data_IF_729380825663
#
_entry.id   IF_729380825663
#
_cell.length_a   1.000
_cell.length_b   1.000
_cell.length_c   1.000
_cell.angle_alpha   90.00
_cell.angle_beta   90.00
_cell.angle_gamma   90.00
#
_symmetry.space_group_name_H-M   'P 1'
#
loop_
_entity.id
_entity.type
_entity.pdbx_description
1 polymer ?
#
# COMPACT_ATOMS: atom_id res chain seq x y z
N UNK A 1 19.47 -9.87 2.31
CA UNK A 1 18.84 -9.56 3.53
C UNK A 1 17.64 -8.93 3.20
N UNK A 2 17.61 -8.30 2.19
CA UNK A 2 16.10 -7.51 1.57
C UNK A 2 15.02 -8.51 1.24
N UNK A 3 15.33 -9.75 0.53
CA UNK A 3 14.91 -11.02 0.49
C UNK A 3 14.23 -11.78 2.05
N UNK A 4 15.12 -12.06 2.61
CA UNK A 4 14.79 -12.51 3.99
C UNK A 4 13.63 -10.91 5.45
N UNK A 5 14.20 -9.80 4.76
CA UNK A 5 13.21 -9.07 5.23
C UNK A 5 11.43 -9.43 4.69
N UNK A 6 11.58 -9.24 3.35
CA UNK A 6 10.39 -9.10 2.37
C UNK A 6 9.81 -10.60 2.76
N UNK A 7 10.38 -11.83 3.19
CA UNK A 7 9.48 -12.84 3.87
C UNK A 7 8.88 -12.89 5.38
N UNK A 8 9.51 -11.95 5.72
CA UNK A 8 9.52 -12.20 7.42
C UNK A 8 8.02 -10.67 7.30
N UNK A 9 7.99 -9.76 6.51
CA UNK A 9 6.55 -9.29 5.98
C UNK A 9 5.66 -10.22 5.80
N UNK A 10 6.00 -10.53 4.50
CA UNK A 10 5.11 -11.96 4.40
C UNK A 10 4.40 -12.82 5.16
N UNK A 11 4.97 -13.41 5.88
CA UNK A 11 4.75 -13.98 7.45
C UNK A 11 3.83 -13.26 7.97
N UNK A 12 4.01 -11.93 8.46
CA UNK A 12 3.11 -10.97 9.16
C UNK A 12 1.70 -10.88 8.64
N UNK A 13 2.07 -10.24 7.26
CA UNK A 13 0.59 -10.43 6.52
C UNK A 13 -0.29 -11.96 6.06
N UNK A 14 0.63 -12.53 6.41
CA UNK A 14 -0.42 -14.50 6.39
C UNK A 14 -0.79 -14.33 7.93
N UNK A 15 0.15 -14.15 8.90
CA UNK A 15 -0.27 -14.13 10.30
C UNK A 15 -1.94 -13.29 10.54
N UNK A 16 -1.45 -12.12 10.47
CA UNK A 16 -2.75 -10.93 10.26
C UNK A 16 -3.78 -11.50 9.53
N UNK A 17 -3.99 -12.57 8.04
CA UNK A 17 -4.80 -12.79 7.54
C UNK A 17 -5.54 -14.32 8.05
N UNK A 18 -4.68 -14.62 8.81
CA UNK A 18 -5.15 -15.71 9.94
C UNK A 18 -5.95 -15.41 10.92
N UNK A 19 -5.16 -14.69 11.61
CA UNK A 19 -6.12 -13.69 12.34
C UNK A 19 -7.69 -13.44 12.24
N UNK A 20 -7.13 -12.36 11.24
CA UNK A 20 -8.41 -11.88 10.03
C UNK A 20 -9.63 -13.05 9.90
N UNK A 21 -9.33 -13.96 9.42
CA UNK A 21 -9.80 -15.25 9.07
C UNK A 21 -11.10 -15.58 10.27
N UNK A 22 -10.31 -15.79 11.33
CA UNK A 22 -10.54 -16.62 12.44
C UNK A 22 -11.45 -15.43 13.14
N UNK A 23 -11.09 -14.14 13.43
CA UNK A 23 -12.17 -13.52 13.82
C UNK A 23 -13.33 -12.87 12.89
N UNK A 24 -13.08 -13.22 11.64
CA UNK A 24 -14.24 -12.94 10.63
C UNK A 24 -15.54 -14.62 10.52
N UNK A 25 -14.85 -15.67 10.97
CA UNK A 25 -15.56 -16.95 11.33
C UNK A 25 -16.43 -16.84 11.91
N UNK A 26 -16.11 -16.16 13.66
CA UNK A 26 -16.82 -15.96 14.41
C UNK A 26 -17.88 -14.58 14.74
N UNK A 27 -17.58 -13.42 13.67
CA UNK A 27 -18.63 -12.28 13.92
C UNK A 27 -19.39 -11.74 13.29
N UNK A 28 -18.74 -11.75 11.93
CA UNK A 28 -19.11 -10.85 10.79
C UNK A 28 -20.26 -10.93 10.27
N UNK A 29 -21.64 -12.23 10.72
CA UNK A 29 -22.92 -12.43 10.41
C UNK A 29 -23.41 -11.54 11.25
N UNK A 30 -23.21 -11.32 12.72
CA UNK A 30 -23.22 -10.45 13.66
C UNK A 30 -23.13 -8.92 13.64
N UNK A 31 -22.39 -8.29 12.67
CA UNK A 31 -21.70 -6.85 12.78
C UNK A 31 -22.68 -6.09 12.14
N UNK A 32 -22.73 -4.95 12.90
CA UNK A 32 -23.70 -3.90 12.33
C UNK A 32 -22.54 -3.33 11.11
N UNK A 33 -23.09 -2.57 10.18
CA UNK A 33 -22.58 -2.13 8.68
C UNK A 33 -21.06 -1.43 8.98
N UNK A 34 -20.79 -0.76 9.85
CA UNK A 34 -20.21 0.58 10.29
C UNK A 34 -19.12 -0.53 10.92
N UNK A 35 -19.36 -1.31 11.66
CA UNK A 35 -18.46 -2.44 12.54
C UNK A 35 -18.23 -3.23 11.42
N UNK A 36 -18.64 -3.66 10.22
CA UNK A 36 -18.07 -4.75 9.28
C UNK A 36 -17.18 -3.96 8.42
N UNK A 37 -17.79 -2.40 7.85
CA UNK A 37 -16.68 -1.36 7.16
C UNK A 37 -15.35 -1.14 7.84
N UNK A 38 -15.11 -0.43 9.15
CA UNK A 38 -13.91 -0.68 10.33
C UNK A 38 -13.22 -2.25 10.12
N UNK A 39 -13.75 -3.11 9.63
CA UNK A 39 -12.73 -4.33 9.76
C UNK A 39 -12.49 -4.87 8.31
N UNK A 40 -13.07 -4.39 7.45
CA UNK A 40 -12.69 -4.38 6.10
C UNK A 40 -11.14 -3.30 5.88
N UNK A 41 -11.74 -2.09 6.71
CA UNK A 41 -11.22 -0.96 6.56
C UNK A 41 -9.59 -1.51 7.13
N UNK A 42 -9.13 -2.22 8.39
CA UNK A 42 -8.45 -2.86 9.33
C UNK A 42 -7.45 -4.28 8.40
N UNK A 43 -8.15 -4.87 7.57
CA UNK A 43 -7.43 -5.98 7.16
C UNK A 43 -6.63 -5.35 6.01
N UNK A 44 -7.32 -4.50 4.70
CA UNK A 44 -6.49 -3.74 4.20
C UNK A 44 -5.96 -2.98 4.16
N UNK A 45 -6.08 -2.03 5.30
CA UNK A 45 -4.72 -1.14 5.76
C UNK A 45 -3.85 -1.74 6.50
N UNK A 46 -3.48 -2.84 6.93
CA UNK A 46 -2.72 -3.78 7.57
C UNK A 46 -1.98 -4.01 6.32
N UNK A 47 -2.22 -4.64 5.49
CA UNK A 47 -1.46 -5.42 3.82
C UNK A 47 -0.71 -4.14 3.34
N UNK A 48 -1.55 -3.28 3.18
CA UNK A 48 -1.18 -1.87 2.78
C UNK A 48 0.26 -0.80 3.32
N UNK A 49 -0.01 -1.15 4.63
CA UNK A 49 1.36 -0.41 5.14
C UNK A 49 2.14 -1.41 5.59
N UNK A 50 1.94 -2.82 5.32
CA UNK A 50 2.87 -3.85 5.14
C UNK A 50 3.94 -3.95 3.71
N UNK A 51 3.20 -3.75 2.98
CA UNK A 51 3.53 -3.83 1.45
C UNK A 51 4.18 -2.40 1.31
N UNK A 52 3.71 -1.25 1.63
CA UNK A 52 4.70 0.23 1.32
C UNK A 52 5.79 0.36 2.16
N UNK A 53 5.39 -0.30 3.45
CA UNK A 53 6.74 -0.54 4.48
C UNK A 53 8.10 -1.12 3.42
N UNK A 54 7.68 -1.73 2.82
CA UNK A 54 9.05 -2.95 1.81
C UNK A 54 9.27 -2.07 1.00
N UNK A 55 8.46 -1.24 0.29
CA UNK A 55 8.85 -0.24 -1.01
C UNK A 55 9.57 0.54 -0.47
N UNK A 56 9.73 0.68 0.85
CA UNK A 56 10.01 2.24 1.57
C UNK A 56 11.52 1.33 1.81
N UNK A 57 11.65 0.66 2.33
CA UNK A 57 12.69 0.25 2.47
C UNK A 57 13.57 -0.58 1.45
N UNK A 58 13.26 -0.82 0.28
CA UNK A 58 13.77 -1.54 -0.65
C UNK A 58 14.08 -0.54 -1.63
N UNK A 59 13.52 0.75 -1.68
CA UNK A 59 14.18 2.26 -1.91
C UNK A 59 14.78 2.55 -1.76
N UNK A 60 15.54 2.86 -0.37
CA UNK A 60 16.13 3.03 0.53
C UNK A 60 17.46 2.64 0.44
N UNK A 61 17.40 0.76 0.22
CA UNK A 61 18.49 0.22 0.27
C UNK A 61 19.11 0.38 -1.15
N UNK A 62 18.51 0.42 -2.23
CA UNK A 62 18.88 0.84 -3.86
C UNK A 62 19.35 2.35 -4.01
N UNK A 63 18.99 3.13 -3.34
CA UNK A 63 19.24 4.27 -3.21
C UNK A 63 20.80 4.33 -2.31
N UNK A 64 20.59 3.75 -1.42
CA UNK A 64 22.20 3.60 -0.81
C UNK A 64 23.36 3.13 -1.45
N UNK A 65 22.89 1.91 -2.27
CA UNK A 65 23.69 1.13 -3.11
C UNK A 65 24.27 2.00 -4.32
N UNK A 66 23.41 2.74 -4.91
CA UNK A 66 23.57 3.69 -6.10
C UNK A 66 24.60 4.91 -5.39
N UNK A 67 24.24 5.20 -4.37
CA UNK A 67 25.05 6.42 -3.38
C UNK A 67 26.48 6.39 -2.67
N UNK A 68 26.39 5.50 -1.88
CA UNK A 68 27.27 4.75 -1.21
C UNK A 68 27.38 3.20 -1.43
N UNK A 69 27.60 2.68 -2.54
CA UNK A 69 27.88 1.16 -2.33
C UNK A 69 28.31 0.28 -1.74
N UNK A 70 29.36 0.85 -0.59
CA UNK A 70 30.23 0.02 -0.26
C UNK A 70 29.31 -0.13 1.67
N UNK A 71 28.15 1.00 1.90
CA UNK A 71 27.28 1.14 2.43
C UNK A 71 26.64 -0.26 2.26
N UNK A 72 26.37 -0.98 1.36
CA UNK A 72 25.22 -2.11 0.58
C UNK A 72 25.88 -2.97 0.44
N UNK A 73 27.11 -3.39 0.33
CA UNK A 73 28.05 -4.26 0.03
C UNK A 73 28.19 -5.74 0.59
N UNK A 74 26.91 -6.15 1.55
CA UNK A 74 26.91 -7.46 2.24
C UNK A 74 25.31 -7.75 2.66
N UNK A 75 24.99 -9.00 2.73
CA UNK A 75 23.98 -9.75 2.79
C UNK A 75 23.03 -8.87 4.02
N UNK A 76 23.33 -8.78 5.21
CA UNK A 76 22.73 -7.68 6.10
C UNK A 76 23.65 -6.19 6.64
N UNK A 77 23.79 -5.50 5.14
CA UNK A 77 24.02 -4.30 4.90
C UNK A 77 23.94 -2.98 5.79
N UNK A 78 24.79 -2.02 6.17
CA UNK A 78 24.14 -1.04 7.02
C UNK A 78 22.95 -0.21 6.14
N UNK A 79 22.74 -0.38 4.82
CA UNK A 79 22.10 -0.12 4.13
C UNK A 79 20.99 -0.45 4.13
N UNK A 80 20.47 -1.97 5.17
CA UNK A 80 19.12 -2.19 5.23
C UNK A 80 18.85 -1.59 6.34
N UNK A 81 19.71 -2.06 7.42
CA UNK A 81 19.43 -1.53 9.20
C UNK A 81 18.74 -0.23 8.87
N UNK A 82 19.46 0.60 8.84
CA UNK A 82 19.21 2.08 8.50
C UNK A 82 17.56 2.51 7.66
N UNK A 83 17.82 1.44 6.55
CA UNK A 83 16.19 2.02 6.07
C UNK A 83 15.44 1.52 6.58
N UNK A 84 15.28 0.24 7.10
CA UNK A 84 14.25 -0.45 7.73
C UNK A 84 14.11 0.70 9.18
N UNK A 85 14.79 1.08 10.02
CA UNK A 85 14.97 2.41 10.91
C UNK A 85 14.27 3.34 10.12
N UNK A 86 14.34 3.66 9.40
CA UNK A 86 13.79 5.09 9.09
C UNK A 86 12.61 4.66 8.48
N UNK A 87 12.05 3.57 7.79
CA UNK A 87 11.18 3.07 7.23
C UNK A 87 10.11 3.17 8.51
N UNK A 88 10.67 2.38 9.47
CA UNK A 88 9.64 2.05 10.78
C UNK A 88 9.47 3.47 12.14
N UNK A 89 10.04 4.28 11.42
CA UNK A 89 10.25 5.21 12.58
C UNK A 89 9.48 6.77 12.14
N UNK A 90 10.56 7.51 11.13
CA UNK A 90 10.36 8.78 10.68
C UNK A 90 9.35 8.69 9.67
N UNK A 91 9.42 7.60 8.48
CA UNK A 91 8.53 7.49 7.18
C UNK A 91 7.11 7.09 8.01
N UNK A 92 7.29 6.17 9.06
CA UNK A 92 5.89 5.46 9.57
C UNK A 92 4.34 5.76 9.23
N UNK A 93 4.89 7.01 9.79
CA UNK A 93 3.55 8.28 9.54
C UNK A 93 2.56 8.51 8.49
N UNK A 94 3.90 8.45 7.61
CA UNK A 94 3.41 8.97 6.04
C UNK A 94 3.28 7.29 5.05
N UNK A 95 3.83 6.03 5.79
CA UNK A 95 3.46 4.92 5.01
C UNK A 95 1.76 4.76 5.62
N UNK A 96 1.47 5.24 7.13
CA UNK A 96 0.33 4.66 7.47
C UNK A 96 -0.48 5.94 6.60
N UNK A 97 -0.43 6.94 6.74
CA UNK A 97 -1.65 7.60 6.02
C UNK A 97 -1.44 7.50 4.97
N UNK A 98 -1.20 7.33 3.66
CA UNK A 98 -1.20 6.90 2.25
C UNK A 98 -1.94 5.67 2.59
N UNK A 99 -1.70 4.69 3.16
CA UNK A 99 -1.66 3.16 2.70
C UNK A 99 -3.42 2.95 3.50
N UNK A 100 -3.83 4.39 4.57
CA UNK A 100 -5.26 4.24 4.82
C UNK A 100 -5.73 4.75 3.52
N UNK A 101 -5.62 5.09 2.97
CA UNK A 101 -6.03 6.19 1.43
C UNK A 101 -6.92 5.18 0.37
N UNK A 102 -6.08 4.07 0.28
CA UNK A 102 -5.78 3.15 -0.17
C UNK A 102 -7.02 1.88 -0.02
N UNK A 103 -6.56 1.58 1.64
CA UNK A 103 -7.63 0.67 2.48
C UNK A 103 -8.73 1.39 2.38
N UNK A 104 -9.48 2.44 2.48
CA UNK A 104 -10.48 3.09 2.38
C UNK A 104 -11.67 2.88 1.51
N UNK A 105 -10.82 3.15 -0.12
CA UNK A 105 -10.97 2.64 -1.31
C UNK A 105 -11.36 1.36 -1.40
N UNK A 106 -10.19 0.44 -0.97
CA UNK A 106 -10.82 -1.07 -0.99
C UNK A 106 -11.89 -1.67 -0.22
N UNK A 107 -12.13 -0.97 1.38
CA UNK A 107 -13.12 -1.77 2.24
C UNK A 107 -14.14 -1.02 1.51
N UNK A 108 -14.33 -0.04 1.01
CA UNK A 108 -15.73 0.41 0.17
C UNK A 108 -16.37 -0.12 -1.06
N UNK A 109 -15.36 -0.71 -1.74
CA UNK A 109 -15.49 -1.30 -2.81
C UNK A 109 -15.65 -3.06 -2.25
N UNK A 110 -15.41 -3.46 -1.42
CA UNK A 110 -15.70 -4.75 -0.83
C UNK A 110 -16.78 -4.55 0.07
N UNK A 111 -17.64 -3.47 0.81
CA UNK A 111 -18.65 -3.13 1.50
C UNK A 111 -19.99 -3.13 -0.12
N UNK A 112 -19.52 -2.92 -1.09
CA UNK A 112 -20.30 -2.72 -2.18
C UNK A 112 -20.70 -4.56 -2.64
N UNK A 113 -19.58 -4.71 -2.97
CA UNK A 113 -19.94 -6.29 -3.47
C UNK A 113 -20.21 -7.62 -2.02
N UNK A 114 -20.42 -6.60 -0.91
CA UNK A 114 -21.29 -7.77 -0.01
C UNK A 114 -22.29 -7.07 -0.16
N UNK A 115 -23.18 -5.57 -0.33
CA UNK A 115 -24.37 -5.20 -0.46
C UNK A 115 -24.68 -6.11 -1.48
N UNK A 116 -24.47 -6.27 -2.57
CA UNK A 116 -24.68 -7.30 -4.09
C UNK A 116 -25.14 -8.59 -3.75
N UNK A 117 -24.07 -9.10 -2.78
CA UNK A 117 -24.54 -10.04 -2.79
C UNK A 117 -25.78 -10.62 -1.37
N UNK A 118 -26.15 -9.84 -1.19
CA UNK A 118 -27.41 -9.73 -0.11
C UNK A 118 -28.96 -9.44 -0.78
N UNK A 119 -28.77 -9.23 -2.44
CA UNK A 119 -29.85 -9.19 -2.85
C UNK A 119 -30.36 -7.84 -2.99
N UNK A 120 -29.91 -6.98 -2.73
CA UNK A 120 -30.56 -4.99 -2.70
C UNK A 120 -30.56 -4.98 -3.90
N UNK A 121 -31.95 -4.26 -4.89
CA UNK A 121 -32.21 -4.33 -5.71
C UNK A 121 -31.66 -2.68 -5.84
N UNK A 122 -30.75 -2.84 -7.12
CA UNK A 122 -29.88 -1.69 -7.53
C UNK A 122 -28.49 -2.28 -8.65
N UNK A 123 -28.78 -3.63 -9.33
CA UNK A 123 -27.37 -4.10 -9.79
C UNK A 123 -26.61 -2.99 -10.34
N UNK A 124 -27.18 -2.06 -11.46
CA UNK A 124 -26.88 -1.22 -11.71
C UNK A 124 -25.63 -0.01 -11.70
N UNK A 125 -26.29 0.10 -10.47
CA UNK A 125 -26.05 1.46 -9.33
C UNK A 125 -24.75 0.93 -9.11
N UNK A 126 -24.36 -0.40 -8.12
CA UNK A 126 -23.63 -0.97 -8.01
C UNK A 126 -22.47 -1.21 -8.27
N UNK A 127 -22.84 -1.44 -9.89
CA UNK A 127 -21.58 -2.04 -10.71
C UNK A 127 -20.95 -0.07 -11.15
N UNK A 128 -22.04 0.93 -10.98
CA UNK A 128 -21.43 1.87 -11.99
C UNK A 128 -20.74 2.61 -10.36
N UNK A 129 -21.36 2.08 -9.24
CA UNK A 129 -20.29 2.45 -8.05
C UNK A 129 -18.43 1.69 -8.42
N UNK A 130 -19.02 0.68 -7.87
CA UNK A 130 -17.81 -0.33 -8.38
C UNK A 130 -16.60 -0.39 -9.28
N UNK A 131 -17.02 0.64 -10.73
CA UNK A 131 -16.27 0.57 -11.37
C UNK A 131 -15.71 2.30 -11.59
N UNK A 132 -16.51 3.06 -10.53
CA UNK A 132 -15.72 4.31 -10.55
C UNK A 132 -14.65 4.09 -9.29
N UNK A 133 -14.67 3.36 -8.17
CA UNK A 133 -14.10 2.73 -6.76
C UNK A 133 -12.51 2.17 -7.40
N UNK A 134 -12.98 1.21 -8.66
CA UNK A 134 -11.81 0.68 -9.19
C UNK A 134 -10.73 1.79 -10.00
N UNK A 135 -11.32 2.46 -10.81
CA UNK A 135 -10.62 3.61 -11.44
C UNK A 135 -9.89 4.64 -10.75
N UNK A 136 -10.44 4.44 -8.95
CA UNK A 136 -9.99 5.51 -8.61
C UNK A 136 -8.56 5.00 -7.64
N UNK A 137 -8.88 3.37 -7.06
CA UNK A 137 -8.15 2.56 -6.70
C UNK A 137 -7.09 2.34 -7.01
N UNK A 138 -6.78 2.17 -8.64
CA UNK A 138 -5.96 1.95 -9.64
C UNK A 138 -4.83 3.02 -9.86
N UNK A 139 -5.76 4.00 -9.94
CA UNK A 139 -4.99 5.75 -9.54
C UNK A 139 -3.77 5.73 -8.91
N UNK A 140 -4.56 5.68 -7.14
CA UNK A 140 -4.21 5.84 -6.13
C UNK A 140 -2.97 4.96 -6.18
N UNK A 141 -3.12 3.80 -5.99
CA UNK A 141 -1.88 2.44 -5.94
C UNK A 141 -0.91 2.91 -7.06
N UNK A 142 -1.17 3.06 -8.48
CA UNK A 142 0.39 3.46 -8.89
C UNK A 142 0.70 4.76 -8.45
N UNK A 143 -0.05 5.81 -8.37
CA UNK A 143 0.81 7.16 -7.77
C UNK A 143 1.69 6.70 -6.29
N UNK A 144 0.89 6.28 -5.40
CA UNK A 144 1.54 5.53 -4.22
C UNK A 144 2.41 5.10 -4.07
N UNK A 145 2.87 3.91 -5.34
CA UNK A 145 3.73 3.13 -5.58
C UNK A 145 5.36 3.68 -5.69
N UNK A 146 4.81 4.82 -6.80
CA UNK A 146 6.04 5.68 -6.63
C UNK A 146 6.36 6.97 -5.72
N UNK A 147 5.00 7.53 -5.12
CA UNK A 147 5.44 8.49 -3.61
C UNK A 147 6.22 7.37 -2.89
N UNK A 148 5.95 6.42 -2.71
CA UNK A 148 6.93 5.58 -1.49
C UNK A 148 8.11 5.42 -1.74
N UNK A 149 8.67 5.46 -2.95
CA UNK A 149 9.84 5.39 -3.74
C UNK A 149 10.52 6.62 -3.22
N UNK A 150 9.41 7.95 -3.47
CA UNK A 150 10.34 9.14 -3.07
C UNK A 150 10.20 9.14 -1.43
N UNK A 151 9.86 8.74 -0.52
CA UNK A 151 9.55 9.02 0.56
C UNK A 151 10.96 7.75 1.31
N UNK A 152 11.20 6.47 0.73
CA UNK A 152 12.10 5.41 0.88
C UNK A 152 13.28 6.17 0.48
N UNK A 153 14.09 7.27 -0.68
CA UNK A 153 14.97 7.39 -1.19
C UNK A 153 15.21 8.83 -0.90
N UNK A 154 14.08 9.42 -0.53
CA UNK A 154 14.70 11.39 -0.02
C UNK A 154 13.88 11.54 1.75
N UNK A 155 13.15 10.80 2.03
CA UNK A 155 12.84 10.97 3.68
C UNK A 155 11.45 11.92 3.05
N UNK A 156 10.87 12.57 2.06
CA UNK A 156 10.08 13.28 2.57
C UNK A 156 8.56 12.97 2.64
N UNK A 157 8.11 13.68 3.48
CA UNK A 157 6.47 13.43 3.66
C UNK A 157 5.71 12.80 2.46
N UNK A 158 4.47 12.33 2.89
CA UNK A 158 3.77 11.53 1.68
C UNK A 158 3.31 12.63 0.81
N UNK A 159 2.54 13.58 1.30
CA UNK A 159 2.17 14.66 0.48
C UNK A 159 3.11 15.41 -0.72
N UNK A 160 4.31 15.84 0.06
CA UNK A 160 5.53 15.93 -0.69
C UNK A 160 5.58 15.29 -1.58
N UNK A 161 6.06 14.00 -1.12
CA UNK A 161 6.33 13.15 -2.44
C UNK A 161 4.92 12.43 -3.50
N UNK A 162 4.12 12.86 -3.38
CA UNK A 162 2.57 12.48 -3.92
C UNK A 162 2.61 14.08 -5.24
N UNK A 163 2.80 15.34 -4.54
CA UNK A 163 3.20 16.07 -5.32
C UNK A 163 5.13 16.43 -6.51
N UNK A 164 5.46 15.41 -6.13
CA UNK A 164 6.65 15.40 -7.08
C UNK A 164 6.69 14.24 -7.71
N UNK A 165 5.74 13.28 -7.80
CA UNK A 165 5.60 12.40 -8.29
C UNK A 165 4.64 12.88 -9.46
N UNK A 166 3.36 13.53 -9.31
CA UNK A 166 2.83 14.19 -9.78
C UNK A 166 3.32 15.43 -10.51
N UNK A 167 4.40 15.84 -10.28
CA UNK A 167 5.30 16.79 -10.66
C UNK A 167 6.02 15.99 -12.08
N UNK A 168 6.60 15.06 -11.69
CA UNK A 168 7.47 14.25 -12.52
C UNK A 168 6.66 13.86 -13.83
N UNK A 169 5.56 13.20 -13.26
CA UNK A 169 4.00 12.89 -14.21
C UNK A 169 3.90 13.59 -15.30
N UNK A 170 3.59 15.08 -15.17
CA UNK A 170 3.78 16.30 -16.33
C UNK A 170 4.64 16.63 -16.27
N UNK A 171 5.60 16.76 -16.17
CA UNK A 171 7.22 16.86 -16.83
C UNK A 171 7.68 15.80 -17.96
N UNK A 172 7.31 14.71 -17.59
CA UNK A 172 7.50 13.56 -18.64
C UNK A 172 6.73 13.22 -19.30
N UNK A 173 5.06 13.62 -19.23
CA UNK A 173 4.58 13.28 -20.41
C UNK A 173 3.85 12.21 -19.73
N UNK A 174 2.68 11.45 -20.22
CA UNK A 174 2.29 9.96 -20.46
C UNK A 174 3.03 8.66 -20.85
N UNK A 175 3.68 9.04 -21.79
CA UNK A 175 5.37 8.01 -22.04
C UNK A 175 5.56 7.70 -20.98
N UNK A 176 6.20 7.83 -19.84
CA UNK A 176 6.11 7.46 -18.73
C UNK A 176 5.68 6.05 -17.97
N UNK A 177 4.20 6.62 -18.33
CA UNK A 177 3.08 5.47 -17.67
C UNK A 177 3.20 4.15 -18.91
N UNK A 178 3.10 4.19 -20.69
CA UNK A 178 2.91 3.69 -21.33
C UNK A 178 3.89 2.71 -21.42
N UNK A 179 5.30 3.41 -21.30
CA UNK A 179 6.87 2.77 -21.03
C UNK A 179 6.31 1.79 -19.81
N UNK A 180 6.58 2.02 -18.62
CA UNK A 180 6.48 1.04 -17.72
C UNK A 180 5.06 -0.11 -18.01
N UNK A 181 3.91 0.13 -19.08
CA UNK A 181 2.85 -1.24 -19.28
C UNK A 181 3.62 -1.85 -20.11
N UNK A 182 4.74 -1.74 -21.30
CA UNK A 182 5.56 -1.88 -22.09
C UNK A 182 6.45 -3.15 -21.78
N UNK A 183 6.83 -3.36 -20.39
CA UNK A 183 7.94 -3.91 -19.87
C UNK A 183 7.57 -5.35 -19.18
#
# INVERSE_FOLDING_TARGET
>A
GLTVTAFGFLGLALLWSLWWSVAAGGALANMGEGSLFLSFVSYFWTHQVLQNTLICITSGVIGTWWFAPSEANSWFSQALKDSSVRALTYSFGSICFGSLIVAVVQALRQLNHYARSQGEDGAILVCVIDCILGCIENIIEYLNKWAYVYVGLYGYPYLEAGKNVLTLFRSKGWTAIITDDLV
#
